data_IF_317446568593
#
_entry.id   IF_317446568593
#
_cell.length_a   1.000
_cell.length_b   1.000
_cell.length_c   1.000
_cell.angle_alpha   90.00
_cell.angle_beta   90.00
_cell.angle_gamma   90.00
#
_symmetry.space_group_name_H-M   'P 1'
#
loop_
_entity.id
_entity.type
_entity.pdbx_description
1 polymer ?
#
# COMPACT_ATOMS: atom_id res chain seq x y z
N UNK A 1 -26.12 62.96 -1.95
CA UNK A 1 -24.83 61.93 -2.18
C UNK A 1 -24.84 60.64 -1.08
N UNK A 2 -25.21 60.05 -0.94
CA UNK A 2 -24.45 58.94 -0.09
C UNK A 2 -23.58 58.26 -0.65
N UNK A 3 -22.54 57.89 -0.11
CA UNK A 3 -21.68 56.62 0.24
C UNK A 3 -21.91 55.80 0.58
N UNK A 4 -22.57 54.53 0.84
CA UNK A 4 -22.50 53.32 1.80
C UNK A 4 -21.19 52.36 0.94
N UNK A 5 -20.15 52.39 2.28
CA UNK A 5 -19.03 51.59 1.98
C UNK A 5 -19.16 50.47 2.63
N UNK A 6 -19.30 49.11 1.74
CA UNK A 6 -19.59 47.73 1.96
C UNK A 6 -18.09 47.44 2.71
N UNK A 7 -18.18 46.92 4.00
CA UNK A 7 -16.74 46.15 4.30
C UNK A 7 -17.36 44.89 4.28
N UNK A 8 -16.20 44.50 3.32
CA UNK A 8 -15.70 42.61 2.88
C UNK A 8 -14.93 42.03 3.80
N UNK A 9 -15.48 41.35 5.18
CA UNK A 9 -14.07 40.57 5.53
C UNK A 9 -14.40 39.32 4.93
N UNK A 10 -12.85 39.22 4.41
CA UNK A 10 -11.84 37.72 3.88
C UNK A 10 -11.85 37.39 5.30
N UNK A 11 -12.62 35.71 5.13
CA UNK A 11 -12.67 34.95 6.22
C UNK A 11 -11.38 34.16 5.91
N UNK A 12 -10.63 34.35 6.49
CA UNK A 12 -9.04 33.44 5.89
C UNK A 12 -9.33 31.75 6.86
N UNK A 13 -10.22 30.93 5.91
CA UNK A 13 -10.14 29.46 5.96
C UNK A 13 -8.61 29.13 6.48
N UNK A 14 -8.08 29.58 8.15
CA UNK A 14 -6.76 27.91 8.25
C UNK A 14 -6.74 26.97 7.90
N UNK A 15 -6.52 26.20 7.15
CA UNK A 15 -6.40 24.72 6.92
C UNK A 15 -5.47 24.32 8.07
N UNK A 16 -6.01 23.93 9.00
CA UNK A 16 -5.27 22.75 10.30
C UNK A 16 -4.53 21.99 9.48
N UNK A 17 -3.38 21.78 9.85
CA UNK A 17 -2.43 20.67 9.34
C UNK A 17 -3.14 19.31 10.37
N UNK A 18 -3.23 18.84 9.45
CA UNK A 18 -3.78 17.23 9.51
C UNK A 18 -2.49 16.60 10.11
N UNK A 19 -2.71 16.75 12.11
CA UNK A 19 -1.77 16.18 13.02
C UNK A 19 -1.81 14.61 12.45
N UNK A 20 -1.02 13.86 11.32
CA UNK A 20 -0.85 12.71 11.12
C UNK A 20 -0.21 11.66 12.10
N UNK A 21 -0.05 12.42 13.31
CA UNK A 21 0.44 11.22 14.50
C UNK A 21 -0.76 10.52 14.97
N UNK A 22 -1.44 9.61 14.08
CA UNK A 22 -1.87 8.79 14.31
C UNK A 22 -0.55 7.49 14.65
N UNK A 23 -0.63 6.78 15.78
CA UNK A 23 0.51 5.29 15.10
C UNK A 23 0.68 4.74 13.76
N UNK A 24 1.72 5.30 13.12
CA UNK A 24 2.17 4.78 12.00
C UNK A 24 2.18 3.25 12.92
N UNK A 25 2.09 2.25 12.23
CA UNK A 25 3.12 1.17 12.52
C UNK A 25 3.90 0.86 11.06
N UNK A 26 4.34 0.15 10.77
CA UNK A 26 5.80 -0.57 10.19
C UNK A 26 5.78 0.34 8.37
N UNK A 27 5.04 1.29 8.26
CA UNK A 27 4.97 2.00 6.99
C UNK A 27 6.36 2.32 6.74
N UNK A 28 6.65 1.87 5.30
CA UNK A 28 7.81 2.10 4.68
C UNK A 28 7.55 4.14 4.70
N UNK A 29 8.80 5.38 5.25
CA UNK A 29 8.89 6.51 5.42
C UNK A 29 8.54 6.69 3.55
N UNK A 30 7.31 7.31 3.41
CA UNK A 30 7.34 8.07 2.33
C UNK A 30 8.37 8.72 1.86
N UNK A 31 8.15 9.43 0.55
CA UNK A 31 9.06 9.94 -0.15
C UNK A 31 9.09 11.92 0.24
N UNK A 32 9.66 12.81 0.22
CA UNK A 32 9.27 14.33 0.35
C UNK A 32 8.02 14.38 -0.38
N UNK A 33 7.28 15.65 0.00
CA UNK A 33 5.80 15.87 -0.72
C UNK A 33 6.76 17.10 -2.16
N UNK A 34 7.40 17.32 -1.48
CA UNK A 34 8.45 17.63 -3.16
C UNK A 34 8.40 17.00 -4.43
N UNK A 35 9.35 15.83 -3.91
CA UNK A 35 9.40 14.68 -4.57
C UNK A 35 8.34 13.68 -5.26
N UNK A 36 7.14 13.87 -4.25
CA UNK A 36 5.60 13.33 -4.30
C UNK A 36 5.06 14.13 -5.73
N UNK A 37 5.20 15.54 -5.66
CA UNK A 37 4.27 16.11 -6.43
C UNK A 37 4.99 16.33 -7.97
N UNK A 38 6.57 16.33 -7.87
CA UNK A 38 7.47 15.77 -8.93
C UNK A 38 7.09 14.82 -9.87
N UNK A 39 6.69 13.53 -9.16
CA UNK A 39 6.43 11.89 -9.56
C UNK A 39 5.08 12.48 -10.02
N UNK A 40 4.10 12.62 -9.42
CA UNK A 40 2.55 13.32 -10.03
C UNK A 40 2.79 14.24 -11.24
N UNK A 41 3.71 14.78 -11.44
CA UNK A 41 3.20 15.85 -12.55
C UNK A 41 3.54 15.17 -13.55
N UNK A 42 4.55 13.92 -13.76
CA UNK A 42 5.12 13.44 -14.61
C UNK A 42 4.08 12.06 -14.74
N UNK A 43 3.22 11.71 -14.58
CA UNK A 43 1.99 10.87 -14.95
C UNK A 43 1.02 11.58 -15.79
N UNK A 44 0.92 10.50 -16.80
CA UNK A 44 0.44 10.59 -18.21
C UNK A 44 -0.83 9.91 -17.46
N UNK A 45 -2.09 10.54 -17.62
CA UNK A 45 -3.68 10.18 -17.30
C UNK A 45 -4.36 9.97 -18.64
N UNK A 46 -4.97 8.64 -18.55
CA UNK A 46 -5.58 8.27 -18.99
C UNK A 46 -7.13 7.67 -18.98
N UNK A 47 -7.87 6.89 -19.58
CA UNK A 47 -9.04 6.01 -18.72
C UNK A 47 -8.37 4.65 -19.30
N UNK A 48 -8.82 4.34 -17.58
CA UNK A 48 -8.45 2.52 -17.28
C UNK A 48 -8.67 1.94 -18.30
N UNK A 49 -7.72 0.82 -18.98
CA UNK A 49 -8.10 -0.34 -19.83
C UNK A 49 -8.92 -1.38 -19.21
N UNK A 50 -9.90 -1.34 -19.55
CA UNK A 50 -11.19 -2.47 -19.51
C UNK A 50 -10.58 -4.29 -20.61
N UNK A 51 -9.84 -4.05 -21.91
CA UNK A 51 -9.35 -4.92 -22.73
C UNK A 51 -7.94 -5.07 -23.10
N UNK A 52 -6.82 -6.11 -23.07
CA UNK A 52 -7.86 -7.37 -22.23
C UNK A 52 -8.68 -7.35 -20.42
N UNK A 53 -9.17 -8.75 -20.55
CA UNK A 53 -9.93 -8.58 -19.18
C UNK A 53 -8.55 -9.60 -17.89
N UNK A 54 -8.64 -8.73 -16.77
CA UNK A 54 -7.70 -8.89 -15.85
C UNK A 54 -7.05 -9.98 -15.05
N UNK A 55 -6.01 -10.22 -15.35
CA UNK A 55 -5.54 -11.82 -15.37
C UNK A 55 -4.41 -11.77 -14.38
N UNK A 56 -5.00 -12.31 -13.20
CA UNK A 56 -4.57 -12.23 -11.86
C UNK A 56 -3.36 -13.17 -11.98
N UNK A 57 -3.29 -14.18 -12.14
CA UNK A 57 -2.18 -14.97 -12.87
C UNK A 57 -0.77 -14.74 -13.34
N UNK A 58 -0.91 -13.42 -14.22
CA UNK A 58 0.19 -12.67 -14.65
C UNK A 58 1.39 -12.11 -13.78
N UNK A 59 0.44 -11.83 -13.04
CA UNK A 59 1.48 -11.12 -11.57
C UNK A 59 2.20 -11.96 -10.66
N UNK A 60 2.88 -13.26 -10.94
CA UNK A 60 3.95 -14.30 -10.30
C UNK A 60 4.46 -13.67 -8.82
N UNK A 61 3.67 -13.79 -7.85
CA UNK A 61 3.71 -13.64 -6.33
C UNK A 61 4.33 -14.75 -5.73
N UNK A 62 4.77 -14.12 -4.18
CA UNK A 62 5.35 -14.80 -3.18
C UNK A 62 6.63 -15.55 -4.28
N UNK A 63 7.49 -14.93 -4.61
CA UNK A 63 9.07 -15.59 -5.07
C UNK A 63 9.67 -15.56 -3.70
N UNK A 64 10.62 -16.56 -3.70
CA UNK A 64 12.05 -16.50 -3.10
C UNK A 64 12.85 -14.93 -3.21
N UNK A 65 12.71 -14.26 -1.87
CA UNK A 65 13.35 -13.37 -2.00
C UNK A 65 15.31 -13.62 -1.28
N UNK A 66 14.91 -14.55 -0.01
CA UNK A 66 16.16 -15.02 0.40
C UNK A 66 16.04 -16.43 1.02
N UNK A 67 17.14 -16.88 0.80
CA UNK A 67 16.93 -18.68 1.38
C UNK A 67 16.03 -19.22 1.21
N UNK A 68 15.36 -19.13 2.41
CA UNK A 68 13.39 -19.86 2.20
C UNK A 68 12.46 -18.72 2.11
N UNK A 69 13.14 -18.01 2.50
CA UNK A 69 11.73 -16.51 2.64
C UNK A 69 11.06 -15.97 1.41
N UNK A 70 9.84 -16.31 1.55
CA UNK A 70 9.24 -15.60 0.15
C UNK A 70 8.64 -14.29 0.74
N UNK A 71 8.61 -13.66 -0.41
CA UNK A 71 7.64 -11.80 0.18
C UNK A 71 6.92 -12.26 0.69
N UNK A 72 5.99 -12.50 1.11
CA UNK A 72 5.09 -12.60 2.38
C UNK A 72 5.79 -12.70 3.52
N UNK A 73 6.59 -13.63 3.52
CA UNK A 73 7.63 -14.30 4.75
C UNK A 73 8.41 -12.72 5.63
N UNK A 74 9.09 -12.28 3.97
CA UNK A 74 9.84 -10.96 3.94
C UNK A 74 8.93 -9.95 4.61
N UNK A 75 7.74 -9.30 4.00
CA UNK A 75 6.94 -8.47 4.79
C UNK A 75 6.47 -8.79 6.16
N UNK A 76 5.91 -9.79 6.45
CA UNK A 76 6.27 -10.31 7.77
C UNK A 76 7.45 -9.57 8.64
N UNK A 77 8.13 -10.14 8.50
CA UNK A 77 9.46 -9.75 9.15
C UNK A 77 9.50 -8.25 8.89
N UNK A 78 9.47 -7.31 8.21
CA UNK A 78 9.65 -6.03 8.21
C UNK A 78 8.36 -5.24 8.76
N UNK A 79 7.42 -5.89 9.12
CA UNK A 79 6.21 -5.12 9.37
C UNK A 79 5.71 -5.91 10.72
N UNK A 80 6.51 -6.17 11.28
CA UNK A 80 6.63 -6.54 12.86
C UNK A 80 6.83 -5.83 13.59
N UNK A 81 5.80 -5.37 15.12
CA UNK A 81 6.51 -4.66 15.73
C UNK A 81 7.57 -5.21 16.81
N UNK A 82 7.48 -6.45 16.75
CA UNK A 82 8.62 -7.08 17.45
C UNK A 82 9.54 -8.24 16.52
N UNK A 83 10.76 -8.97 17.12
CA UNK A 83 11.40 -9.54 16.39
C UNK A 83 10.35 -10.91 16.00
N UNK A 84 10.23 -10.90 14.54
CA UNK A 84 9.54 -12.07 14.14
C UNK A 84 10.53 -13.58 14.48
N UNK A 85 9.95 -14.72 15.31
CA UNK A 85 10.35 -15.92 15.18
C UNK A 85 10.00 -16.72 13.84
N UNK A 86 10.63 -17.52 13.12
CA UNK A 86 10.18 -18.54 12.16
C UNK A 86 10.56 -19.66 12.41
N UNK A 87 10.16 -20.82 11.14
CA UNK A 87 10.96 -21.95 11.58
C UNK A 87 11.67 -22.30 10.21
N UNK A 88 12.07 -23.69 9.85
CA UNK A 88 12.84 -24.08 9.33
C UNK A 88 13.15 -24.14 7.61
N UNK A 89 11.47 -23.54 7.47
CA UNK A 89 11.08 -22.67 6.11
C UNK A 89 10.43 -21.80 6.39
N UNK A 90 11.45 -20.56 7.50
CA UNK A 90 11.04 -18.89 7.08
C UNK A 90 9.53 -18.68 7.58
N UNK A 91 8.72 -19.53 7.95
CA UNK A 91 7.61 -19.05 8.10
C UNK A 91 7.28 -18.76 9.29
N UNK A 92 6.60 -17.61 9.60
CA UNK A 92 6.55 -16.87 10.43
C UNK A 92 5.35 -17.82 11.35
N UNK A 93 6.14 -17.97 12.97
CA UNK A 93 5.22 -18.94 13.91
C UNK A 93 4.98 -18.09 15.28
N UNK A 94 5.94 -16.79 15.52
CA UNK A 94 5.69 -15.83 16.52
C UNK A 94 5.68 -14.75 16.35
N UNK A 95 5.36 -13.43 16.40
CA UNK A 95 5.55 -12.15 16.24
C UNK A 95 4.57 -11.36 16.84
N UNK A 96 4.18 -10.32 16.47
CA UNK A 96 3.40 -9.02 16.76
C UNK A 96 3.44 -8.06 15.88
N UNK A 97 2.18 -7.83 15.27
CA UNK A 97 1.79 -6.49 14.41
C UNK A 97 0.73 -5.82 14.27
N UNK A 98 0.49 -4.76 13.73
CA UNK A 98 -0.40 -3.81 13.78
C UNK A 98 -1.23 -3.97 12.02
N UNK A 99 -1.69 -3.72 12.01
CA UNK A 99 -2.79 -3.53 10.23
C UNK A 99 -3.30 -2.35 10.88
N UNK A 100 -2.56 -1.17 9.63
CA UNK A 100 -2.49 -0.02 9.19
C UNK A 100 -4.12 0.63 8.93
N UNK A 101 -4.56 -0.48 8.06
CA UNK A 101 -5.60 -0.10 7.83
C UNK A 101 -7.44 -0.37 8.70
N UNK A 102 -6.77 -0.90 9.58
CA UNK A 102 -8.37 -1.12 10.43
C UNK A 102 -7.76 -1.04 12.10
N UNK A 103 -6.48 -0.60 12.28
CA UNK A 103 -5.89 0.06 13.96
C UNK A 103 -5.76 -1.49 14.46
N UNK A 104 -5.75 -2.93 13.86
CA UNK A 104 -6.12 -3.69 14.94
C UNK A 104 -4.69 -4.40 15.62
N UNK A 105 -4.33 -4.62 16.73
CA UNK A 105 -2.78 -5.55 16.60
C UNK A 105 -3.23 -7.01 16.74
N UNK A 106 -2.27 -7.72 15.73
CA UNK A 106 -2.33 -8.85 15.76
C UNK A 106 -1.17 -9.69 16.30
N UNK A 107 -1.50 -10.89 16.65
CA UNK A 107 -0.48 -11.66 17.87
C UNK A 107 -0.20 -12.79 17.17
N UNK A 108 -0.51 -12.84 15.82
CA UNK A 108 -0.40 -14.43 15.02
C UNK A 108 -0.39 -14.11 13.56
N UNK A 109 0.80 -14.57 12.87
CA UNK A 109 0.69 -14.84 11.67
C UNK A 109 -0.49 -14.75 10.84
N UNK A 110 -1.02 -15.64 10.98
CA UNK A 110 -2.34 -16.52 10.34
C UNK A 110 -3.70 -15.20 10.30
N UNK A 111 -3.49 -14.73 11.53
CA UNK A 111 -4.34 -12.99 11.23
C UNK A 111 -4.18 -12.34 10.22
N UNK A 112 -3.27 -12.30 9.29
CA UNK A 112 -2.30 -11.22 9.08
C UNK A 112 -3.14 -11.98 7.23
N UNK A 113 -2.81 -11.08 6.14
CA UNK A 113 -2.79 -11.16 5.05
C UNK A 113 -1.42 -10.24 4.01
N UNK A 114 -0.68 -10.19 2.85
CA UNK A 114 -0.04 -9.21 2.80
C UNK A 114 -0.65 -8.68 1.48
N UNK A 115 -1.31 -7.29 1.55
CA UNK A 115 -2.23 -6.45 0.59
C UNK A 115 -0.88 -5.46 -0.27
N UNK A 116 -1.40 -4.98 -1.43
CA UNK A 116 -1.08 -4.54 -2.22
C UNK A 116 -1.15 -3.47 -2.66
N UNK A 117 -0.83 -2.24 -1.81
CA UNK A 117 -1.46 -0.91 -1.74
C UNK A 117 -1.73 -0.66 -2.99
N UNK A 118 -1.33 -0.50 -4.02
CA UNK A 118 -1.95 -0.38 -5.07
C UNK A 118 -2.20 -1.89 -5.75
N UNK A 119 -3.29 -2.09 -6.06
CA UNK A 119 -4.19 -3.73 -6.47
C UNK A 119 -3.56 -4.19 -7.62
N UNK A 120 -3.25 -5.20 -7.72
CA UNK A 120 -2.82 -5.95 -8.97
C UNK A 120 -3.72 -5.82 -10.22
N UNK A 121 -5.06 -5.29 -9.48
CA UNK A 121 -6.58 -5.21 -10.78
C UNK A 121 -6.19 -3.88 -11.50
N UNK A 122 -6.04 -2.50 -10.39
CA UNK A 122 -6.35 -1.37 -10.67
C UNK A 122 -4.44 -1.26 -11.87
N UNK A 123 -3.51 -1.65 -11.17
CA UNK A 123 -2.07 -1.71 -12.07
C UNK A 123 -2.44 -2.06 -13.69
N UNK A 124 -3.08 -3.37 -13.83
CA UNK A 124 -3.31 -4.01 -15.02
C UNK A 124 -3.88 -2.85 -15.60
N UNK A 125 -5.14 -1.77 -15.45
CA UNK A 125 -6.55 -1.31 -15.94
C UNK A 125 -5.54 -0.21 -16.17
N UNK A 126 -4.45 0.45 -15.38
CA UNK A 126 -3.43 1.05 -15.69
C UNK A 126 -2.31 0.93 -17.01
N UNK A 127 -2.46 -0.29 -17.49
CA UNK A 127 -1.17 -0.43 -18.53
C UNK A 127 -0.34 -1.56 -17.95
N UNK A 128 -0.22 -2.45 -17.16
CA UNK A 128 0.53 -3.56 -16.88
C UNK A 128 0.37 -4.47 -17.94
N UNK A 129 -0.98 -4.73 -18.09
CA UNK A 129 -1.42 -5.51 -18.98
C UNK A 129 0.35 -5.85 -20.34
N UNK A 130 0.59 -4.86 -20.58
CA UNK A 130 1.10 -4.60 -21.89
C UNK A 130 2.55 -4.77 -21.14
N UNK A 131 2.62 -5.05 -20.02
CA UNK A 131 4.17 -5.17 -19.30
C UNK A 131 4.82 -6.29 -19.74
N UNK A 132 6.16 -7.01 -19.39
CA UNK A 132 6.54 -7.56 -19.40
C UNK A 132 6.30 -8.47 -17.96
N UNK A 133 6.27 -10.01 -18.20
CA UNK A 133 6.25 -10.88 -17.15
C UNK A 133 6.94 -10.79 -15.65
N UNK A 134 8.49 -10.28 -16.51
CA UNK A 134 9.71 -9.73 -15.17
C UNK A 134 9.08 -8.40 -14.28
N UNK A 135 8.39 -7.72 -15.65
CA UNK A 135 8.45 -6.32 -14.79
C UNK A 135 6.68 -6.61 -13.78
N UNK A 136 6.17 -7.36 -14.19
CA UNK A 136 4.27 -7.62 -13.79
C UNK A 136 5.11 -8.75 -12.21
N UNK A 137 5.77 -9.25 -12.06
CA UNK A 137 6.60 -9.99 -10.82
C UNK A 137 7.20 -9.23 -10.30
N UNK A 138 8.00 -8.34 -10.91
CA UNK A 138 8.64 -6.95 -9.71
C UNK A 138 8.00 -6.18 -9.02
N UNK A 139 6.43 -5.94 -9.91
CA UNK A 139 5.74 -4.81 -9.29
C UNK A 139 4.78 -5.79 -8.11
N UNK A 140 4.62 -7.08 -8.39
CA UNK A 140 3.74 -8.14 -7.29
C UNK A 140 4.32 -8.10 -6.25
N UNK A 141 5.35 -7.88 -5.91
CA UNK A 141 7.17 -8.37 -4.68
C UNK A 141 7.96 -7.17 -4.78
N UNK A 142 7.44 -5.91 -4.98
CA UNK A 142 7.91 -5.13 -4.55
C UNK A 142 8.06 -4.55 -2.77
N UNK A 143 8.94 -4.59 -2.58
CA UNK A 143 9.53 -4.83 -1.14
C UNK A 143 10.29 -2.80 -1.02
N UNK A 144 10.89 -2.39 -1.82
CA UNK A 144 11.58 -1.00 -1.58
C UNK A 144 10.12 0.11 -1.70
N UNK A 145 9.30 -0.23 -2.43
CA UNK A 145 8.31 0.82 -1.90
C UNK A 145 7.45 0.38 -1.37
N UNK A 146 6.32 1.33 -0.67
CA UNK A 146 5.47 0.69 -0.04
C UNK A 146 4.16 -0.21 -0.24
N UNK A 147 4.68 -0.84 -1.77
CA UNK A 147 3.47 -1.63 -2.17
C UNK A 147 3.02 -2.63 -1.68
N UNK A 148 3.65 -3.16 -0.28
CA UNK A 148 3.15 -4.90 0.23
C UNK A 148 3.21 -4.07 1.41
N UNK A 149 1.99 -4.85 2.45
CA UNK A 149 1.55 -3.95 3.84
C UNK A 149 1.29 -5.55 4.30
N UNK A 150 1.74 -6.47 5.70
CA UNK A 150 1.08 -6.97 6.56
C UNK A 150 -0.30 -6.17 6.77
N UNK A 151 -1.77 -6.83 6.74
CA UNK A 151 -2.99 -6.13 6.96
C UNK A 151 -3.67 -7.20 7.74
N UNK A 152 -5.10 -6.90 8.72
CA UNK A 152 -5.40 -8.07 8.92
C UNK A 152 -6.40 -8.93 7.90
N UNK A 153 -6.67 -10.34 8.46
CA UNK A 153 -7.53 -11.13 7.25
C UNK A 153 -8.91 -10.33 7.17
N UNK A 154 -9.38 -9.83 8.00
CA UNK A 154 -10.46 -8.82 8.36
C UNK A 154 -11.23 -8.43 7.16
N UNK A 155 -10.20 -7.37 7.19
CA UNK A 155 -9.77 -6.21 6.25
C UNK A 155 -9.83 -6.36 4.82
N UNK A 156 -8.36 -7.53 4.43
CA UNK A 156 -8.38 -8.04 3.22
C UNK A 156 -9.64 -8.82 2.31
N UNK A 157 -10.43 -9.40 3.28
CA UNK A 157 -11.68 -9.97 2.87
C UNK A 157 -12.95 -9.01 2.72
N UNK A 158 -12.74 -7.63 2.96
CA UNK A 158 -13.82 -6.69 2.48
C UNK A 158 -13.57 -6.13 1.52
N UNK A 159 -11.88 -5.73 1.26
CA UNK A 159 -11.73 -5.05 0.20
C UNK A 159 -11.53 -6.02 -1.31
N UNK A 160 -11.20 -7.16 -1.16
CA UNK A 160 -11.56 -8.34 -2.22
C UNK A 160 -12.71 -8.76 -2.65
N UNK A 161 -14.07 -8.46 -1.78
CA UNK A 161 -15.18 -8.80 -2.17
C UNK A 161 -15.83 -7.19 -2.91
N UNK A 162 -14.99 -6.74 -3.30
CA UNK A 162 -15.50 -5.58 -4.37
C UNK A 162 -14.64 -5.25 -5.56
N UNK A 163 -14.05 -6.13 -5.68
CA UNK A 163 -13.14 -6.68 -6.85
C UNK A 163 -13.42 -7.66 -7.66
#
# INVERSE_FOLDING_TARGET
MHFTGLLVLAALAAASPLNFNGKRGNLPTPVSIATAKTYLAELKVAPPVTEPAYERKKFQHWITISGKCDTRETVLKRDATVEVTVDSECKATAGAWYSDYDGIPVANATGLDIDHIVPLKEGWQAGAWNWTATRRKEFANDLIRPQLLAVSVKEERVCKRLD
#
